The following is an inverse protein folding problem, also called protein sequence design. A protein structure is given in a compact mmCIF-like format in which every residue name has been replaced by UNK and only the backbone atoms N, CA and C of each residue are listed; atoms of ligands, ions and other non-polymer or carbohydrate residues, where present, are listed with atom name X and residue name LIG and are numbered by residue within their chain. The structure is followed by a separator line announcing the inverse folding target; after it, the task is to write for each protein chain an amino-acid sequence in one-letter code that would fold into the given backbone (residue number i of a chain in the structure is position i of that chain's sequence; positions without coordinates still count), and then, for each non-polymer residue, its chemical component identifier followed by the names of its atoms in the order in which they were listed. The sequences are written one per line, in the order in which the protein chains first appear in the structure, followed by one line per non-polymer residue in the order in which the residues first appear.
data_IF_115416247509
#
_entry.id   IF_115416247509
#
_cell.length_a   1.000
_cell.length_b   1.000
_cell.length_c   1.000
_cell.angle_alpha   90.00
_cell.angle_beta   90.00
_cell.angle_gamma   90.00
#
_symmetry.space_group_name_H-M   'P 1'
#
loop_
_entity.id
_entity.type
_entity.pdbx_description
1 polymer ?
#
# COMPACT_ATOMS: atom_id res chain seq x y z
N UNK A 1 -50.59 -22.61 -7.53
CA UNK A 1 -49.44 -23.15 -6.87
C UNK A 1 -48.94 -21.81 -7.59
N UNK A 2 -48.74 -21.25 -6.63
CA UNK A 2 -48.24 -19.87 -6.74
C UNK A 2 -46.50 -20.12 -6.68
N UNK A 3 -45.81 -20.11 -7.82
CA UNK A 3 -44.90 -19.56 -7.85
C UNK A 3 -44.39 -18.22 -7.42
N UNK A 4 -44.04 -17.93 -6.42
CA UNK A 4 -43.36 -16.27 -6.02
C UNK A 4 -41.95 -16.65 -6.74
N UNK A 5 -41.37 -15.71 -7.41
CA UNK A 5 -39.59 -15.36 -7.25
C UNK A 5 -38.97 -15.74 -6.00
N UNK A 6 -38.35 -16.34 -5.45
CA UNK A 6 -37.11 -16.20 -5.12
C UNK A 6 -36.64 -14.91 -5.18
N UNK A 7 -36.43 -13.97 -3.52
CA UNK A 7 -35.89 -13.07 -3.89
C UNK A 7 -34.23 -13.08 -3.94
N UNK A 8 -33.64 -12.38 -5.50
CA UNK A 8 -32.16 -12.81 -5.60
C UNK A 8 -31.67 -11.93 -4.69
N UNK A 9 -30.26 -13.15 -4.17
CA UNK A 9 -29.85 -13.25 -3.16
C UNK A 9 -28.00 -12.36 -3.61
N UNK A 10 -27.68 -11.37 -3.29
CA UNK A 10 -26.04 -11.03 -3.70
C UNK A 10 -25.36 -11.00 -2.58
N UNK A 11 -24.24 -11.32 -3.03
CA UNK A 11 -22.74 -11.51 -2.39
C UNK A 11 -22.21 -9.77 -3.08
N UNK A 12 -21.17 -9.70 -1.69
CA UNK A 12 -20.24 -8.58 -2.11
C UNK A 12 -18.78 -8.94 -1.78
N UNK A 13 -18.09 -8.50 -2.87
CA UNK A 13 -16.44 -9.09 -2.50
C UNK A 13 -15.85 -7.48 -1.67
N UNK A 14 -16.05 -7.07 -0.60
CA UNK A 14 -15.87 -5.63 -0.20
C UNK A 14 -13.90 -5.41 0.05
N UNK A 15 -13.96 -4.12 -0.16
CA UNK A 15 -12.40 -4.19 -0.22
C UNK A 15 -11.05 -4.96 1.29
N UNK A 16 -11.73 -5.37 2.10
CA UNK A 16 -11.23 -6.16 3.17
C UNK A 16 -10.93 -7.50 2.72
N UNK A 17 -11.20 -7.55 1.56
CA UNK A 17 -10.72 -8.85 0.71
C UNK A 17 -12.13 -10.19 1.09
N UNK A 18 -12.96 -9.73 1.94
CA UNK A 18 -14.12 -10.34 2.72
C UNK A 18 -15.36 -10.58 1.72
N UNK A 19 -15.97 -11.72 2.04
CA UNK A 19 -17.43 -11.66 0.90
C UNK A 19 -18.43 -11.41 2.25
N UNK A 20 -19.52 -10.43 1.60
CA UNK A 20 -20.17 -10.44 2.75
C UNK A 20 -21.38 -10.71 1.59
N UNK A 21 -22.24 -11.31 2.65
CA UNK A 21 -23.92 -11.86 2.35
C UNK A 21 -24.14 -13.22 2.35
N UNK A 22 -25.28 -13.75 1.74
CA UNK A 22 -25.80 -13.68 0.80
C UNK A 22 -27.24 -12.32 1.67
N UNK A 23 -27.57 -11.24 0.71
CA UNK A 23 -28.04 -9.89 1.13
C UNK A 23 -29.38 -9.49 -0.13
N UNK A 24 -30.11 -9.21 0.35
CA UNK A 24 -31.13 -8.42 -0.35
C UNK A 24 -30.65 -7.32 -1.32
N UNK A 25 -31.15 -6.59 -2.65
CA UNK A 25 -31.44 -6.02 -3.17
C UNK A 25 -31.30 -4.68 -2.56
N UNK A 26 -32.42 -4.71 -1.59
CA UNK A 26 -32.98 -3.51 -0.37
C UNK A 26 -31.75 -2.85 0.61
N UNK A 27 -30.83 -3.93 0.81
CA UNK A 27 -29.39 -4.16 2.14
C UNK A 27 -28.61 -3.03 0.78
N UNK A 28 -28.22 -4.05 -0.32
CA UNK A 28 -27.63 -3.55 -1.32
C UNK A 28 -27.58 -2.02 -1.43
N UNK A 29 -28.47 -1.79 -1.92
CA UNK A 29 -28.88 -0.28 -2.22
C UNK A 29 -28.89 0.56 -1.31
N UNK A 30 -29.00 0.46 0.28
CA UNK A 30 -28.96 0.88 1.74
C UNK A 30 -27.23 0.96 1.40
N UNK A 31 -26.71 -0.14 1.36
CA UNK A 31 -24.43 0.03 1.25
C UNK A 31 -24.54 1.17 0.45
N UNK A 32 -25.03 1.20 -0.85
CA UNK A 32 -24.79 2.21 -2.03
C UNK A 32 -24.88 3.65 -1.39
N UNK A 33 -25.97 3.98 -0.77
CA UNK A 33 -26.24 5.53 0.08
C UNK A 33 -25.80 5.31 1.46
N UNK A 34 -25.26 4.02 1.81
CA UNK A 34 -24.15 4.41 3.56
C UNK A 34 -22.83 4.72 2.59
N UNK A 35 -22.29 4.70 1.21
CA UNK A 35 -20.55 4.73 0.21
C UNK A 35 -20.14 3.75 0.60
N UNK A 36 -20.80 1.99 1.44
CA UNK A 36 -19.52 1.32 1.73
C UNK A 36 -20.13 0.27 0.65
N UNK A 37 -20.70 0.50 -0.79
CA UNK A 37 -21.06 -0.12 -1.58
C UNK A 37 -20.52 0.96 -2.72
N UNK A 38 -19.44 0.57 -3.48
CA UNK A 38 -19.78 1.66 -4.91
C UNK A 38 -19.30 1.27 -5.71
N UNK A 39 -19.70 2.18 -7.48
CA UNK A 39 -19.80 1.16 -8.84
C UNK A 39 -18.44 0.42 -9.05
N UNK A 40 -17.60 0.57 -8.22
CA UNK A 40 -16.57 -0.67 -8.77
C UNK A 40 -16.16 -1.83 -7.56
N UNK A 41 -17.09 -2.14 -6.80
CA UNK A 41 -17.50 -3.34 -5.64
C UNK A 41 -17.76 -4.21 -6.43
N UNK A 42 -17.41 -5.68 -6.55
CA UNK A 42 -17.65 -6.42 -6.88
C UNK A 42 -18.91 -7.24 -6.07
N UNK A 43 -19.69 -7.42 -6.78
CA UNK A 43 -21.41 -8.19 -6.92
C UNK A 43 -21.37 -9.12 -7.59
N UNK A 44 -21.82 -10.42 -6.38
CA UNK A 44 -22.20 -11.73 -7.43
C UNK A 44 -24.10 -11.95 -7.22
N UNK A 45 -24.24 -12.35 -8.42
CA UNK A 45 -25.49 -12.52 -8.90
C UNK A 45 -26.20 -13.88 -8.26
N UNK A 46 -26.73 -14.25 -7.56
CA UNK A 46 -26.67 -15.71 -7.02
C UNK A 46 -27.71 -16.49 -8.10
N UNK A 47 -28.51 -15.74 -9.22
CA UNK A 47 -29.49 -16.67 -10.17
C UNK A 47 -28.20 -16.63 -11.48
N UNK A 48 -27.64 -16.03 -11.31
CA UNK A 48 -26.45 -16.21 -12.54
C UNK A 48 -25.17 -17.21 -12.36
N UNK A 49 -24.30 -17.05 -11.34
CA UNK A 49 -23.32 -17.44 -10.46
C UNK A 49 -21.88 -16.60 -11.05
N UNK A 50 -22.29 -15.37 -11.36
CA UNK A 50 -21.51 -14.34 -11.75
C UNK A 50 -21.15 -13.31 -11.09
N UNK A 51 -19.50 -12.83 -10.90
CA UNK A 51 -19.46 -11.33 -10.36
C UNK A 51 -19.48 -10.61 -11.64
N UNK A 52 -20.03 -9.29 -11.04
CA UNK A 52 -20.14 -8.07 -11.98
C UNK A 52 -20.07 -7.23 -11.19
N UNK A 53 -19.44 -5.63 -11.78
CA UNK A 53 -19.18 -4.57 -10.87
C UNK A 53 -20.63 -4.11 -10.36
N UNK A 54 -21.02 -3.30 -9.22
CA UNK A 54 -21.93 -2.56 -8.59
C UNK A 54 -22.86 -2.04 -10.06
N UNK A 55 -21.71 -1.33 -10.33
CA UNK A 55 -22.16 -0.02 -11.32
C UNK A 55 -23.01 -1.04 -12.71
N UNK A 56 -22.40 -1.94 -12.59
CA UNK A 56 -23.31 -2.96 -13.74
C UNK A 56 -24.62 -3.73 -13.48
N UNK A 57 -24.98 -3.75 -12.40
CA UNK A 57 -26.10 -4.29 -11.73
C UNK A 57 -27.34 -3.49 -12.22
N UNK A 58 -28.23 -3.64 -12.84
CA UNK A 58 -29.34 -3.45 -13.15
C UNK A 58 -30.06 -2.55 -12.15
N UNK A 59 -30.70 -3.25 -11.07
CA UNK A 59 -30.98 -3.10 -10.13
C UNK A 59 -30.48 -1.77 -9.35
N UNK A 60 -29.24 -1.61 -8.98
CA UNK A 60 -28.53 -0.71 -8.44
C UNK A 60 -28.73 0.63 -9.21
N UNK A 61 -28.60 1.06 -10.50
CA UNK A 61 -28.59 2.20 -11.65
C UNK A 61 -29.05 2.90 -10.76
N UNK A 62 -30.49 3.04 -10.45
CA UNK A 62 -31.36 4.31 -9.66
C UNK A 62 -30.51 4.40 -8.57
N UNK A 63 -30.12 3.60 -7.88
CA UNK A 63 -29.35 4.11 -6.64
C UNK A 63 -27.96 4.82 -7.20
N UNK A 64 -27.50 4.51 -7.85
CA UNK A 64 -26.30 5.36 -8.43
C UNK A 64 -26.82 6.87 -9.39
N UNK A 65 -27.80 6.98 -9.84
CA UNK A 65 -28.08 8.16 -10.75
C UNK A 65 -29.10 9.00 -9.51
N UNK A 66 -29.61 8.38 -8.62
CA UNK A 66 -29.53 10.01 -7.92
C UNK A 66 -28.82 10.55 -7.20
N UNK A 67 -27.42 10.45 -7.33
CA UNK A 67 -26.35 10.84 -7.14
C UNK A 67 -25.57 11.71 -8.05
N UNK A 68 -26.07 11.88 -8.62
CA UNK A 68 -25.75 12.88 -10.34
C UNK A 68 -26.29 14.37 -10.02
N UNK A 69 -26.91 14.54 -9.11
CA UNK A 69 -27.11 16.40 -8.65
C UNK A 69 -26.19 16.89 -7.41
N UNK A 70 -25.17 16.25 -6.97
CA UNK A 70 -24.92 16.84 -5.47
C UNK A 70 -22.98 16.42 -5.65
N UNK A 71 -22.49 16.43 -6.67
CA UNK A 71 -21.28 16.61 -6.28
C UNK A 71 -20.59 16.84 -7.73
N UNK A 72 -20.36 17.81 -8.73
CA UNK A 72 -19.58 18.28 -9.11
C UNK A 72 -18.23 17.81 -8.93
N UNK A 73 -17.59 16.80 -9.37
CA UNK A 73 -16.50 16.40 -9.17
C UNK A 73 -16.50 14.85 -10.21
N UNK A 74 -16.21 15.42 -11.36
CA UNK A 74 -15.29 14.39 -12.69
C UNK A 74 -15.22 12.72 -11.64
N UNK A 75 -15.33 12.03 -11.91
CA UNK A 75 -14.80 10.65 -11.90
C UNK A 75 -14.15 10.79 -13.64
N UNK A 76 -13.27 11.69 -13.81
CA UNK A 76 -12.13 11.19 -14.53
C UNK A 76 -11.76 10.12 -13.96
N UNK A 77 -11.80 9.04 -14.83
CA UNK A 77 -10.97 7.75 -14.75
C UNK A 77 -9.49 8.15 -14.68
N UNK A 78 -9.28 8.20 -13.72
CA UNK A 78 -7.53 8.52 -13.22
C UNK A 78 -6.95 7.76 -14.27
N UNK A 79 -6.15 7.68 -15.49
CA UNK A 79 -6.11 6.95 -16.21
C UNK A 79 -4.61 5.92 -15.46
N UNK A 80 -4.91 4.78 -15.59
CA UNK A 80 -3.66 4.05 -14.92
C UNK A 80 -2.40 4.51 -15.26
N UNK A 81 -1.78 5.24 -14.63
CA UNK A 81 -0.33 5.83 -15.11
C UNK A 81 0.68 4.48 -14.20
N UNK A 82 1.00 3.58 -15.61
CA UNK A 82 2.19 2.76 -15.02
C UNK A 82 1.41 1.50 -15.10
N UNK A 83 0.51 1.43 -14.91
CA UNK A 83 -0.57 0.21 -14.89
C UNK A 83 -0.88 0.43 -12.99
N UNK A 84 -0.99 1.39 -12.82
CA UNK A 84 -1.27 1.25 -10.95
C UNK A 84 -2.18 2.56 -10.76
N UNK A 85 -3.48 2.55 -10.31
CA UNK A 85 -4.63 3.02 -10.04
C UNK A 85 -3.92 4.19 -8.46
N UNK A 86 -4.38 5.62 -8.36
CA UNK A 86 -3.74 5.85 -7.20
C UNK A 86 -4.02 5.14 -6.05
N UNK A 87 -5.17 4.96 -5.88
CA UNK A 87 -5.99 4.20 -4.50
C UNK A 87 -5.10 3.00 -4.18
N UNK A 88 -4.16 2.34 -4.84
CA UNK A 88 -3.06 1.16 -4.54
C UNK A 88 -1.80 1.59 -3.96
N UNK A 89 -1.82 2.81 -4.08
CA UNK A 89 -0.76 3.45 -3.01
C UNK A 89 -1.13 3.63 -1.71
N UNK A 90 -2.96 3.76 -1.03
CA UNK A 90 -2.60 3.80 0.32
C UNK A 90 -2.42 2.79 0.88
N UNK A 91 -1.98 1.68 -0.09
CA UNK A 91 -1.57 0.48 0.97
C UNK A 91 -0.28 0.83 1.75
N UNK A 92 0.74 1.95 1.21
CA UNK A 92 2.24 2.57 1.70
C UNK A 92 1.72 3.34 2.83
N UNK A 93 1.46 3.06 3.89
CA UNK A 93 1.54 3.44 5.14
C UNK A 93 1.88 4.90 4.97
N UNK A 94 2.85 6.06 4.30
CA UNK A 94 3.36 6.80 4.64
C UNK A 94 2.48 7.99 3.43
N UNK A 95 1.74 7.23 2.59
CA UNK A 95 0.99 7.87 1.42
C UNK A 95 -0.97 7.61 1.96
N UNK A 96 -1.20 6.79 2.84
CA UNK A 96 -2.44 6.33 3.20
C UNK A 96 -3.50 7.58 3.95
N UNK A 97 -2.54 8.92 4.02
CA UNK A 97 -2.93 10.31 4.58
C UNK A 97 -3.49 11.25 2.99
N UNK A 98 -2.96 10.36 2.13
CA UNK A 98 -3.14 11.59 0.59
C UNK A 98 -4.16 11.30 0.13
N UNK A 99 -4.97 12.00 -0.25
CA UNK A 99 -6.18 12.34 -1.27
C UNK A 99 -5.73 11.93 -2.76
N UNK A 100 -6.93 11.48 -3.90
CA UNK A 100 -6.77 10.89 -4.62
C UNK A 100 -5.89 11.46 -5.92
N UNK A 101 -6.55 12.60 -5.53
CA UNK A 101 -5.69 14.01 -6.85
C UNK A 101 -3.89 14.04 -6.13
N UNK A 102 -3.63 13.93 -4.88
CA UNK A 102 -2.21 14.06 -4.35
C UNK A 102 -1.89 12.57 -4.59
N UNK A 103 -2.57 11.39 -4.75
CA UNK A 103 -2.00 9.84 -5.30
C UNK A 103 -1.74 9.91 -6.56
N UNK A 104 -2.22 10.82 -7.45
CA UNK A 104 -2.72 11.11 -8.90
C UNK A 104 -0.89 11.77 -9.01
N UNK A 105 -1.19 12.38 -8.79
CA UNK A 105 0.43 13.10 -8.72
C UNK A 105 1.89 12.30 -8.17
N UNK A 106 1.92 11.91 -7.47
CA UNK A 106 2.71 11.10 -6.95
C UNK A 106 3.18 9.51 -7.53
N UNK A 107 1.88 9.22 -8.51
CA UNK A 107 2.22 7.84 -8.79
C UNK A 107 2.93 8.53 -10.33
N UNK A 108 3.27 9.74 -10.33
CA UNK A 108 3.63 9.85 -11.34
C UNK A 108 5.18 10.22 -11.49
N UNK A 109 5.78 10.77 -10.69
CA UNK A 109 7.15 10.74 -10.15
C UNK A 109 7.98 9.21 -9.59
N UNK A 110 7.16 7.95 -9.77
CA UNK A 110 7.59 6.75 -9.32
C UNK A 110 7.49 6.33 -10.30
N UNK A 111 8.70 4.94 -9.81
CA UNK A 111 8.71 3.97 -10.96
C UNK A 111 8.27 2.23 -10.18
N UNK A 112 7.76 2.09 -11.06
CA UNK A 112 7.37 -0.17 -10.81
C UNK A 112 8.78 -1.04 -10.94
N UNK A 113 9.28 -1.35 -9.75
CA UNK A 113 10.11 -2.65 -10.06
C UNK A 113 9.81 -3.60 -9.64
N UNK A 114 10.13 -4.50 -10.21
CA UNK A 114 9.82 -5.70 -9.88
C UNK A 114 10.95 -6.90 -9.75
N UNK A 115 11.07 -7.56 -8.58
CA UNK A 115 12.23 -7.86 -8.04
C UNK A 115 11.85 -9.49 -8.25
N UNK A 116 12.33 -10.36 -8.77
CA UNK A 116 12.55 -11.99 -8.24
C UNK A 116 12.91 -12.81 -6.83
N UNK A 117 12.27 -13.78 -6.12
CA UNK A 117 12.62 -14.42 -5.12
C UNK A 117 14.41 -14.27 -5.47
N UNK A 118 14.84 -13.87 -4.03
CA UNK A 118 16.57 -14.18 -3.92
C UNK A 118 17.04 -13.00 -4.44
N UNK A 119 16.63 -12.12 -5.51
CA UNK A 119 16.97 -11.01 -6.09
C UNK A 119 17.52 -9.94 -5.16
N UNK A 120 19.09 -9.28 -5.37
CA UNK A 120 19.19 -8.38 -4.31
C UNK A 120 19.01 -7.04 -5.29
N UNK A 121 18.19 -5.95 -4.00
CA UNK A 121 17.66 -5.11 -4.94
C UNK A 121 18.46 -3.30 -4.73
N UNK A 122 19.19 -3.96 -3.71
CA UNK A 122 20.06 -2.69 -3.24
C UNK A 122 21.50 -3.62 -2.16
N UNK A 123 22.31 -3.14 -3.04
CA UNK A 123 23.72 -3.34 -1.92
C UNK A 123 24.27 -2.63 -0.96
N UNK A 124 24.67 -3.06 -0.05
CA UNK A 124 25.55 -2.43 1.20
C UNK A 124 26.58 -1.60 0.45
N UNK A 125 26.80 -0.29 0.89
CA UNK A 125 27.81 0.64 0.51
C UNK A 125 27.51 0.83 -1.10
N UNK A 126 26.67 0.68 -1.86
CA UNK A 126 26.04 1.38 -2.50
C UNK A 126 26.11 3.10 -2.28
N UNK A 127 25.81 3.40 -3.92
CA UNK A 127 25.31 5.08 -3.35
C UNK A 127 23.88 4.86 -3.55
N UNK A 128 23.70 5.62 -2.25
CA UNK A 128 22.00 5.45 -1.47
C UNK A 128 21.33 6.80 -2.77
N UNK A 129 20.45 6.14 -3.93
CA UNK A 129 19.82 6.92 -5.28
C UNK A 129 18.53 6.61 -5.20
N UNK A 130 17.25 6.21 -4.36
CA UNK A 130 16.31 5.93 -4.19
C UNK A 130 16.19 5.78 -3.07
N UNK A 131 14.58 5.51 -2.44
CA UNK A 131 14.02 5.12 -1.65
C UNK A 131 13.08 4.08 -2.23
N UNK A 132 12.41 2.94 -1.22
CA UNK A 132 11.07 1.92 -1.97
C UNK A 132 10.05 1.84 -1.49
N UNK A 133 8.70 1.71 -1.28
CA UNK A 133 7.75 1.46 -0.62
C UNK A 133 7.56 -0.44 -1.58
N UNK A 134 7.21 -0.82 -0.59
CA UNK A 134 6.68 -2.54 -0.69
C UNK A 134 5.48 -2.05 -1.10
N UNK A 135 4.83 -2.37 -2.37
CA UNK A 135 3.32 -3.15 -2.80
C UNK A 135 3.15 -4.34 -2.43
N UNK A 136 3.55 -5.24 -2.63
CA UNK A 136 3.36 -7.01 -2.88
C UNK A 136 5.09 -7.61 -3.12
N UNK A 137 4.37 -8.91 -2.59
CA UNK A 137 5.44 -9.68 -1.96
C UNK A 137 6.69 -9.33 -0.23
N UNK A 138 7.76 -10.04 -0.71
CA UNK A 138 8.71 -9.49 1.48
C UNK A 138 9.50 -9.39 0.70
N UNK A 139 10.21 -8.58 1.08
CA UNK A 139 11.98 -8.24 1.62
C UNK A 139 12.71 -7.98 2.79
N UNK A 140 13.91 -8.52 2.95
CA UNK A 140 14.70 -8.43 4.10
C UNK A 140 15.72 -7.59 3.96
N UNK A 141 16.61 -6.97 4.87
CA UNK A 141 17.74 -6.13 5.00
C UNK A 141 18.64 -7.25 5.48
N UNK A 142 19.71 -7.32 5.35
CA UNK A 142 20.60 -7.91 5.46
C UNK A 142 21.89 -7.48 5.75
N UNK A 143 22.55 -7.95 6.82
CA UNK A 143 24.88 -7.93 6.47
C UNK A 143 25.16 -9.18 6.37
N UNK A 144 26.43 -9.18 5.88
CA UNK A 144 27.21 -10.26 6.29
C UNK A 144 28.17 -10.02 7.34
N UNK A 145 28.25 -10.36 8.30
CA UNK A 145 29.28 -10.78 9.57
C UNK A 145 30.06 -11.55 9.51
N UNK A 146 30.83 -11.54 9.22
CA UNK A 146 32.03 -12.96 9.86
C UNK A 146 31.72 -14.40 8.86
N UNK A 147 31.45 -13.58 7.61
CA UNK A 147 31.05 -14.47 6.45
C UNK A 147 29.33 -15.34 6.75
N UNK A 148 29.43 -14.76 8.08
CA UNK A 148 27.47 -15.28 8.20
C UNK A 148 26.29 -13.86 7.79
N UNK A 149 25.43 -14.23 7.56
CA UNK A 149 23.90 -13.13 6.91
C UNK A 149 23.30 -12.83 8.12
N UNK A 150 23.16 -11.95 8.46
CA UNK A 150 22.54 -11.10 9.75
C UNK A 150 21.10 -10.43 9.51
N UNK A 151 20.34 -10.87 9.64
CA UNK A 151 19.13 -10.56 9.18
C UNK A 151 18.75 -9.15 10.08
N UNK A 152 18.75 -7.96 9.74
CA UNK A 152 18.22 -7.02 10.19
C UNK A 152 17.21 -6.14 10.57
N UNK A 153 16.20 -6.24 9.65
CA UNK A 153 14.42 -5.99 9.00
C UNK A 153 14.17 -7.26 8.18
N UNK A 154 12.76 -6.84 8.20
CA UNK A 154 11.85 -6.96 7.05
C UNK A 154 10.85 -6.15 6.55
N UNK A 155 10.15 -6.26 5.59
CA UNK A 155 9.49 -5.17 5.18
C UNK A 155 8.93 -5.90 4.15
N UNK A 156 7.27 -6.20 4.01
CA UNK A 156 5.98 -6.23 3.92
C UNK A 156 5.48 -5.01 2.64
N UNK A 157 4.16 -5.64 2.57
CA UNK A 157 3.25 -4.56 1.93
C UNK A 157 2.93 -3.41 2.46
N UNK A 158 3.17 -1.78 2.37
CA UNK A 158 3.19 -1.05 2.52
C UNK A 158 4.07 -0.21 3.88
N UNK A 159 5.18 -0.79 3.63
CA UNK A 159 6.25 -0.71 4.04
C UNK A 159 7.67 0.11 3.52
N UNK A 160 8.41 0.90 4.13
CA UNK A 160 9.33 1.78 2.75
C UNK A 160 10.58 1.13 3.56
N UNK A 161 11.90 1.35 2.75
CA UNK A 161 13.08 1.23 2.62
C UNK A 161 14.23 2.13 1.91
N UNK A 162 15.51 2.33 2.20
CA UNK A 162 16.27 2.92 1.37
C UNK A 162 16.01 4.66 1.85
N UNK A 163 15.18 4.97 2.51
CA UNK A 163 14.77 6.32 2.97
C UNK A 163 15.94 7.08 3.90
N UNK A 164 16.39 6.43 4.32
CA UNK A 164 17.60 6.68 5.07
C UNK A 164 18.82 8.13 4.08
N UNK A 165 19.48 7.13 2.78
CA UNK A 165 20.71 7.70 2.02
C UNK A 165 19.40 8.76 1.28
N UNK A 166 18.17 8.83 1.39
CA UNK A 166 18.08 10.47 0.44
C UNK A 166 17.94 11.38 1.98
N UNK A 167 18.08 11.23 2.94
CA UNK A 167 18.33 12.17 3.99
C UNK A 167 19.66 12.55 4.36
N UNK A 168 20.48 11.96 4.42
CA UNK A 168 22.34 11.77 4.93
C UNK A 168 22.76 11.70 3.33
N UNK A 169 22.23 11.42 2.29
CA UNK A 169 23.41 11.25 1.30
C UNK A 169 24.74 10.09 1.55
N UNK A 170 24.00 9.26 2.88
CA UNK A 170 25.13 8.65 2.85
C UNK A 170 24.30 6.62 1.89
N UNK A 171 25.68 6.11 1.96
CA UNK A 171 25.53 4.64 1.28
C UNK A 171 24.96 3.97 2.00
N UNK A 172 24.70 2.82 1.28
CA UNK A 172 23.40 2.13 1.69
C UNK A 172 24.10 1.28 3.00
N UNK A 173 23.33 1.49 3.93
CA UNK A 173 23.51 0.56 5.44
C UNK A 173 23.71 -0.63 5.24
N UNK A 174 22.86 -1.68 4.52
CA UNK A 174 22.65 -3.05 4.74
C UNK A 174 22.41 -3.52 2.46
N UNK A 175 22.18 -4.69 2.45
CA UNK A 175 21.77 -5.34 1.22
C UNK A 175 20.14 -5.22 1.74
N UNK A 176 19.43 -5.43 0.57
CA UNK A 176 17.76 -6.06 0.41
C UNK A 176 17.50 -6.33 -0.41
N UNK A 177 17.00 -7.97 -0.28
CA UNK A 177 17.04 -9.10 -0.97
C UNK A 177 15.56 -9.14 -0.28
N UNK A 178 15.24 -9.42 -2.07
CA UNK A 178 13.29 -10.15 -1.92
C UNK A 178 13.49 -11.71 -1.42
N UNK A 179 12.37 -11.86 -0.13
CA UNK A 179 12.43 -12.75 -0.08
C UNK A 179 11.42 -14.02 -0.95
N UNK A 180 10.56 -13.33 -1.82
CA UNK A 180 9.44 -13.72 -2.50
C UNK A 180 9.73 -12.91 -3.57
N UNK A 181 8.97 -13.42 -4.97
CA UNK A 181 8.62 -12.40 -5.82
C UNK A 181 7.86 -11.28 -5.57
N UNK A 182 8.42 -10.28 -5.74
CA UNK A 182 8.09 -8.52 -5.33
C UNK A 182 7.67 -7.28 -6.12
N UNK A 183 6.86 -6.47 -5.92
CA UNK A 183 6.45 -5.76 -6.38
C UNK A 183 6.76 -4.12 -6.01
N UNK A 184 7.59 -3.36 -6.18
CA UNK A 184 8.05 -2.33 -5.27
C UNK A 184 7.82 -0.95 -5.83
N UNK A 185 7.21 0.07 -5.57
CA UNK A 185 7.76 1.57 -6.03
C UNK A 185 9.01 2.14 -5.74
N UNK A 186 9.58 2.95 -6.61
CA UNK A 186 10.92 3.62 -6.25
C UNK A 186 10.88 4.54 -7.03
N UNK A 187 11.29 5.99 -5.62
CA UNK A 187 11.49 7.02 -5.95
C UNK A 187 13.14 7.33 -5.94
N UNK A 188 13.26 8.03 -7.02
CA UNK A 188 14.96 8.37 -6.80
C UNK A 188 15.24 9.85 -6.02
N UNK A 189 16.38 9.74 -5.42
CA UNK A 189 16.78 10.79 -4.91
C UNK A 189 16.04 12.25 -5.32
N UNK A 190 16.70 12.60 -6.82
CA UNK A 190 16.42 13.80 -7.40
C UNK A 190 15.38 13.92 -7.47
N UNK A 191 14.04 13.03 -7.82
CA UNK A 191 12.50 13.04 -7.72
C UNK A 191 12.48 13.53 -6.30
N UNK A 192 12.86 13.08 -5.38
CA UNK A 192 12.16 13.19 -4.00
C UNK A 192 12.59 14.75 -3.65
N UNK A 193 13.88 15.11 -4.18
CA UNK A 193 14.13 16.32 -3.90
C UNK A 193 13.62 17.20 -4.64
N UNK A 194 13.14 17.44 -5.66
CA UNK A 194 12.27 18.25 -6.79
C UNK A 194 11.13 17.94 -6.26
N UNK A 195 10.76 16.86 -5.79
CA UNK A 195 9.26 16.85 -4.73
C UNK A 195 8.89 17.55 -3.70
N UNK A 196 10.20 17.59 -3.17
CA UNK A 196 10.23 18.37 -1.82
C UNK A 196 10.45 20.04 -1.78
N UNK A 197 11.05 20.51 -3.16
CA UNK A 197 11.18 22.06 -3.45
C UNK A 197 9.85 22.40 -4.20
N UNK A 198 9.18 21.42 -4.73
CA UNK A 198 8.12 22.44 -5.87
C UNK A 198 7.34 21.43 -5.38
N UNK A 199 6.60 20.67 -4.60
CA UNK A 199 5.24 20.23 -4.00
C UNK A 199 4.78 19.91 -2.85
N UNK A 200 5.27 20.83 -2.18
CA UNK A 200 5.29 20.68 -0.78
C UNK A 200 3.57 20.26 0.11
N UNK A 201 2.54 20.16 -0.68
CA UNK A 201 1.38 19.89 -0.44
C UNK A 201 1.43 18.37 -0.37
N UNK A 202 2.33 17.68 -1.14
CA UNK A 202 2.75 15.92 -1.32
C UNK A 202 3.84 15.84 -0.19
N UNK A 203 4.81 16.36 -0.10
CA UNK A 203 6.38 16.47 0.69
C UNK A 203 5.73 16.09 1.69
N UNK A 204 5.16 17.12 2.72
CA UNK A 204 4.90 17.67 3.79
C UNK A 204 4.58 16.39 4.49
N UNK A 205 3.43 15.71 3.73
CA UNK A 205 2.63 14.26 4.74
C UNK A 205 3.84 13.37 4.41
N UNK A 206 4.09 13.03 3.56
CA UNK A 206 5.14 12.06 3.15
C UNK A 206 5.93 12.35 4.02
N UNK A 207 6.99 13.05 3.96
CA UNK A 207 7.96 13.64 5.22
C UNK A 207 7.80 12.97 6.70
N UNK A 208 6.22 13.63 7.15
CA UNK A 208 6.37 13.50 8.25
C UNK A 208 5.34 12.01 8.91
N UNK A 209 5.12 11.57 7.63
CA UNK A 209 5.11 9.80 7.67
C UNK A 209 6.25 8.71 7.91
N UNK A 210 7.54 9.48 6.82
CA UNK A 210 9.06 8.89 7.21
C UNK A 210 9.27 9.48 8.21
N UNK A 211 9.59 10.22 8.88
CA UNK A 211 9.89 10.75 10.20
C UNK A 211 9.11 10.17 11.29
N UNK A 212 7.79 9.33 11.04
CA UNK A 212 7.30 8.69 12.04
C UNK A 212 8.10 6.91 11.92
N UNK A 213 8.00 6.49 11.09
CA UNK A 213 8.79 5.49 10.51
C UNK A 213 10.11 5.43 11.07
N UNK A 214 10.91 6.65 11.10
CA UNK A 214 12.50 6.64 11.45
C UNK A 214 12.31 6.69 13.23
N UNK A 215 11.84 7.43 13.67
CA UNK A 215 11.49 7.08 15.12
C UNK A 215 10.86 5.96 15.35
N UNK A 216 10.18 5.21 14.99
CA UNK A 216 9.57 4.10 15.42
C UNK A 216 10.81 3.18 15.43
N UNK A 217 11.76 3.06 14.30
CA UNK A 217 12.90 2.06 14.00
C UNK A 217 14.12 2.37 14.86
N UNK A 218 14.30 3.82 15.46
CA UNK A 218 15.12 4.11 16.40
C UNK A 218 14.88 3.61 17.36
N UNK A 219 13.76 3.62 17.78
CA UNK A 219 13.00 2.87 19.12
C UNK A 219 13.65 1.74 19.33
N UNK A 220 12.99 1.03 18.14
CA UNK A 220 13.39 -0.27 18.32
C UNK A 220 14.83 -1.10 18.21
N UNK A 221 15.65 -0.16 17.73
CA UNK A 221 17.18 -0.66 17.56
C UNK A 221 17.06 -0.22 19.12
N UNK A 222 17.22 0.65 19.61
CA UNK A 222 17.68 1.06 21.07
C UNK A 222 17.40 0.31 22.00
N UNK A 223 16.31 -0.51 22.15
CA UNK A 223 15.66 -1.89 22.68
C UNK A 223 16.26 -2.63 22.60
N UNK A 224 16.94 -2.99 21.36
CA UNK A 224 17.60 -4.44 20.86
C UNK A 224 18.76 -4.14 21.51
N UNK A 225 19.74 -3.18 21.42
CA UNK A 225 20.92 -2.68 21.79
C UNK A 225 20.78 -2.93 23.70
N UNK A 226 20.02 -2.31 24.37
CA UNK A 226 19.82 -2.64 25.59
C UNK A 226 19.50 -4.00 26.23
N UNK A 227 18.78 -4.44 24.92
CA UNK A 227 18.25 -6.05 25.77
C UNK A 227 20.04 -6.76 25.49
N UNK A 228 20.60 -6.44 24.46
CA UNK A 228 22.10 -7.29 24.19
C UNK A 228 22.79 -6.60 25.91
N UNK A 229 23.00 -5.45 26.20
CA UNK A 229 23.88 -5.07 27.05
C UNK A 229 23.43 -5.67 28.23
N UNK A 230 22.18 -5.98 28.41
CA UNK A 230 21.76 -6.45 29.51
C UNK A 230 21.96 -8.16 29.55
N UNK A 231 21.91 -8.92 28.47
CA UNK A 231 22.23 -9.98 28.94
C UNK A 231 23.82 -10.38 28.18
N UNK A 232 24.68 -9.68 27.83
CA UNK A 232 26.31 -9.45 28.33
C UNK A 232 26.71 -9.28 29.81
N UNK A 233 25.91 -8.65 30.55
CA UNK A 233 26.24 -8.05 31.84
C UNK A 233 25.77 -9.35 32.73
N UNK A 234 24.61 -9.94 32.60
CA UNK A 234 24.22 -11.47 32.90
C UNK A 234 25.33 -12.07 33.13
N UNK A 235 25.75 -12.49 31.39
CA UNK A 235 26.65 -13.79 31.43
C UNK A 235 28.27 -13.25 31.84
N UNK A 236 28.48 -12.20 32.46
CA UNK A 236 29.98 -11.80 33.32
C UNK A 236 29.95 -12.69 34.50
N UNK A 237 28.67 -12.62 35.10
CA UNK A 237 28.43 -12.96 36.64
C UNK A 237 29.00 -14.34 37.05
N UNK A 238 29.21 -15.33 36.13
CA UNK A 238 29.35 -16.43 36.41
C UNK A 238 30.96 -16.90 35.74
#
# INVERSE_FOLDING_TARGET
MSDSPQPTEFKIWAADDVVYGPVPIATLEQWVREERVVATTWVHLGEKDQWIKAGDVAELKDAFAGRSTAMGATDEVTPLVMGLRPGMLRRVRALSGMNDQQLGRFVQIMEIVKADAYKVIVHQGAPGDAMYAVLDGEVRARIIAGGKETELARFGPGDIFGEMALFDGGPRSADVVANSSSTLLRITANRFEKLCKEQADLATPLLFELAKTLAKRIRADVKKIADVYQLARAGHLD
#
